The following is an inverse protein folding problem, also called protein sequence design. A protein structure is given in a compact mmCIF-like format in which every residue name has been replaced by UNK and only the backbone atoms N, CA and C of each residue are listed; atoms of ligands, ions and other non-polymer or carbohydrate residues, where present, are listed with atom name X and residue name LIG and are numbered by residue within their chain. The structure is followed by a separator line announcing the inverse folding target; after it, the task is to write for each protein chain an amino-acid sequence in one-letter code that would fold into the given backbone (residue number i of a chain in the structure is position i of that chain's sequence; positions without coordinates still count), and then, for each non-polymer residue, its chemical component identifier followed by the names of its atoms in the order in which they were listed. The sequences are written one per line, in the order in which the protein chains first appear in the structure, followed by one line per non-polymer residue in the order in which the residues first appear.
data_IF_084039895666
#
_entry.id   IF_084039895666
#
_cell.length_a   1.000
_cell.length_b   1.000
_cell.length_c   1.000
_cell.angle_alpha   90.00
_cell.angle_beta   90.00
_cell.angle_gamma   90.00
#
_symmetry.space_group_name_H-M   'P 1'
#
loop_
_entity.id
_entity.type
_entity.pdbx_description
1 polymer ?
#
# COMPACT_ATOMS: atom_id res chain seq x y z
N UNK A 1 -16.61 40.28 14.19
CA UNK A 1 -16.53 38.79 14.02
C UNK A 1 -17.39 37.60 13.72
N UNK A 2 -18.86 38.48 13.12
CA UNK A 2 -19.55 37.38 12.74
C UNK A 2 -19.33 37.14 11.41
N UNK A 3 -18.50 37.86 10.59
CA UNK A 3 -17.91 37.40 9.09
C UNK A 3 -16.64 37.15 9.03
N UNK A 4 -16.20 36.77 9.86
CA UNK A 4 -15.01 36.22 10.28
C UNK A 4 -15.21 35.06 10.35
N UNK A 5 -15.49 34.23 11.15
CA UNK A 5 -16.36 32.81 11.48
C UNK A 5 -16.96 32.14 10.52
N UNK A 6 -17.69 32.83 9.40
CA UNK A 6 -18.44 32.32 7.92
C UNK A 6 -16.91 32.05 7.19
N UNK A 7 -16.23 33.08 7.03
CA UNK A 7 -14.89 32.81 6.34
C UNK A 7 -14.48 30.99 6.98
N UNK A 8 -14.03 31.72 8.09
CA UNK A 8 -13.53 30.00 8.37
C UNK A 8 -13.90 28.64 8.13
N UNK A 9 -15.12 28.77 8.45
CA UNK A 9 -15.91 27.57 7.62
C UNK A 9 -16.32 27.45 6.16
N UNK A 10 -16.19 28.40 5.40
CA UNK A 10 -15.79 28.27 4.12
C UNK A 10 -15.02 27.35 3.51
N UNK A 11 -13.57 27.87 4.27
CA UNK A 11 -12.31 27.14 4.14
C UNK A 11 -12.15 26.35 4.17
N UNK A 12 -12.84 25.93 5.60
CA UNK A 12 -12.66 24.29 6.35
C UNK A 12 -13.11 23.36 5.18
N UNK A 13 -14.56 23.68 5.11
CA UNK A 13 -15.31 23.39 4.09
C UNK A 13 -14.69 22.59 2.92
N UNK A 14 -13.84 23.53 2.00
CA UNK A 14 -13.59 23.67 1.12
C UNK A 14 -12.23 22.38 1.10
N UNK A 15 -11.43 22.64 2.24
CA UNK A 15 -10.46 21.74 2.49
C UNK A 15 -10.78 20.78 2.41
N UNK A 16 -11.87 20.36 3.23
CA UNK A 16 -12.39 18.91 3.74
C UNK A 16 -13.08 18.19 2.18
N UNK A 17 -13.45 18.96 1.85
CA UNK A 17 -14.26 18.43 -0.43
C UNK A 17 -12.76 18.25 -0.99
N UNK A 18 -11.39 19.02 -0.59
CA UNK A 18 -10.81 18.56 -1.09
C UNK A 18 -9.98 17.35 -1.02
N UNK A 19 -9.83 17.22 0.36
CA UNK A 19 -9.41 16.12 0.76
C UNK A 19 -10.18 14.86 0.97
N UNK A 20 -11.30 14.97 1.05
CA UNK A 20 -12.38 13.80 0.34
C UNK A 20 -11.97 13.08 -1.04
N UNK A 21 -11.91 14.10 -1.53
CA UNK A 21 -11.83 14.21 -3.00
C UNK A 21 -10.66 13.98 -3.84
N UNK A 22 -9.24 14.14 -2.96
CA UNK A 22 -7.97 13.19 -3.83
C UNK A 22 -7.89 11.37 -2.56
N UNK A 23 -8.46 11.71 -1.64
CA UNK A 23 -8.37 10.54 -0.92
C UNK A 23 -9.42 9.24 -1.40
N UNK A 24 -10.86 10.08 -2.68
CA UNK A 24 -11.80 8.94 -3.03
C UNK A 24 -11.28 8.91 -4.45
N UNK A 25 -10.44 9.65 -5.02
CA UNK A 25 -9.93 9.42 -6.25
C UNK A 25 -8.75 8.00 -6.46
N UNK A 26 -7.89 8.55 -5.14
CA UNK A 26 -6.63 7.33 -4.98
C UNK A 26 -7.48 5.72 -5.07
N UNK A 27 -8.56 5.83 -4.19
CA UNK A 27 -8.65 4.63 -3.44
C UNK A 27 -9.74 4.01 -4.87
N UNK A 28 -10.18 4.58 -5.70
CA UNK A 28 -11.03 3.88 -7.00
C UNK A 28 -9.44 3.87 -7.64
N UNK A 29 -8.59 4.44 -8.27
CA UNK A 29 -7.48 4.15 -9.05
C UNK A 29 -6.81 2.87 -8.89
N UNK A 30 -6.28 3.05 -7.37
CA UNK A 30 -5.72 1.98 -6.18
C UNK A 30 -6.16 0.15 -6.52
N UNK A 31 -8.52 0.32 -6.62
CA UNK A 31 -8.57 -0.53 -6.87
C UNK A 31 -8.57 -1.18 -8.02
N UNK A 32 -9.03 -0.62 -8.88
CA UNK A 32 -8.60 -0.65 -9.89
C UNK A 32 -7.33 -1.14 -10.58
N UNK A 33 -6.00 -0.90 -10.25
CA UNK A 33 -4.95 -1.04 -10.54
C UNK A 33 -4.44 -2.24 -9.92
N UNK A 34 -4.80 -2.53 -8.75
CA UNK A 34 -4.58 -3.68 -8.19
C UNK A 34 -5.80 -5.21 -8.46
N UNK A 35 -6.77 -4.67 -8.87
CA UNK A 35 -7.94 -5.53 -9.80
C UNK A 35 -7.42 -6.25 -11.32
N UNK A 36 -6.76 -5.16 -11.63
CA UNK A 36 -6.07 -5.37 -12.83
C UNK A 36 -4.66 -6.24 -12.77
N UNK A 37 -4.26 -6.23 -12.00
CA UNK A 37 -2.63 -7.03 -11.98
C UNK A 37 -3.29 -8.60 -10.89
N UNK A 38 -3.89 -8.55 -10.16
CA UNK A 38 -4.83 -9.69 -10.10
C UNK A 38 -4.90 -10.88 -10.84
N UNK A 39 -5.80 -9.99 -12.26
CA UNK A 39 -6.21 -10.70 -13.30
C UNK A 39 -5.26 -10.90 -14.34
N UNK A 40 -4.34 -9.64 -14.26
CA UNK A 40 -3.39 -9.90 -15.93
C UNK A 40 -2.42 -10.32 -15.47
N UNK A 41 -1.63 -10.42 -14.34
CA UNK A 41 -0.07 -11.13 -14.12
C UNK A 41 -0.56 -12.53 -14.56
N UNK A 42 0.48 -13.03 -15.24
CA UNK A 42 0.90 -14.15 -15.34
C UNK A 42 2.07 -14.63 -16.09
N UNK A 43 2.21 -15.77 -16.66
CA UNK A 43 3.65 -16.10 -17.53
C UNK A 43 4.17 -15.37 -18.25
N UNK A 44 3.41 -14.59 -18.92
CA UNK A 44 3.59 -13.99 -20.03
C UNK A 44 3.99 -11.96 -19.69
N UNK A 45 4.25 -11.91 -18.17
CA UNK A 45 4.20 -10.50 -17.71
C UNK A 45 3.11 -10.29 -16.68
N UNK A 46 3.02 -8.59 -16.61
CA UNK A 46 2.19 -7.95 -15.92
C UNK A 46 1.50 -6.47 -16.50
N UNK A 47 0.65 -6.15 -16.04
CA UNK A 47 0.27 -5.00 -16.65
C UNK A 47 0.99 -3.79 -16.06
N UNK A 48 1.80 -3.23 -16.82
CA UNK A 48 2.86 -1.86 -16.41
C UNK A 48 2.20 -0.84 -15.92
N UNK A 49 1.47 -0.69 -16.85
CA UNK A 49 0.52 1.18 -16.40
C UNK A 49 -0.34 0.15 -14.85
N UNK A 50 -0.71 -0.63 -14.47
CA UNK A 50 -1.10 -0.79 -13.52
C UNK A 50 -0.05 -0.77 -12.03
N UNK A 51 0.90 -1.47 -12.63
CA UNK A 51 2.05 -1.69 -11.79
C UNK A 51 2.57 -0.21 -11.67
N UNK A 52 2.95 0.43 -12.23
CA UNK A 52 3.54 2.37 -12.21
C UNK A 52 2.17 2.74 -11.36
N UNK A 53 1.34 3.22 -11.17
CA UNK A 53 -0.23 3.36 -10.68
C UNK A 53 0.23 2.95 -9.33
N UNK A 54 0.19 1.62 -9.11
CA UNK A 54 0.61 0.99 -7.55
C UNK A 54 2.38 2.28 -6.63
N UNK A 55 2.29 1.61 -7.49
CA UNK A 55 4.19 2.63 -7.31
C UNK A 55 4.28 3.91 -7.03
N UNK A 56 3.31 4.81 -8.03
CA UNK A 56 3.46 6.14 -8.07
C UNK A 56 2.29 6.62 -6.37
N UNK A 57 1.40 5.96 -6.33
CA UNK A 57 0.79 5.80 -5.34
C UNK A 57 1.72 5.68 -3.85
N UNK A 58 2.90 5.05 -3.90
CA UNK A 58 3.40 4.72 -2.78
C UNK A 58 2.66 4.84 -1.68
N UNK A 59 3.18 5.41 -0.03
CA UNK A 59 2.54 5.20 0.72
C UNK A 59 0.80 4.83 0.94
N UNK A 60 0.54 5.39 -0.41
CA UNK A 60 -1.46 5.01 -0.47
C UNK A 60 -1.93 3.45 -0.01
N UNK A 61 -0.92 3.49 -1.13
CA UNK A 61 -0.67 1.42 -1.81
C UNK A 61 -1.15 0.62 -0.70
N UNK A 62 0.22 0.77 0.32
CA UNK A 62 0.51 0.10 1.56
C UNK A 62 -0.83 -0.63 1.78
N UNK A 63 -1.74 -0.20 2.44
CA UNK A 63 -2.78 -0.86 3.24
C UNK A 63 -3.69 -1.44 2.07
N UNK A 64 -3.67 -1.43 1.15
CA UNK A 64 -4.61 -1.91 -0.40
C UNK A 64 -3.37 -3.10 -0.76
N UNK A 65 -2.16 -2.97 -1.04
CA UNK A 65 -1.28 -4.17 -1.14
C UNK A 65 -1.25 -5.14 -0.11
N UNK A 66 -1.31 -5.00 1.24
CA UNK A 66 -1.73 -5.72 2.46
C UNK A 66 -2.41 -6.64 2.43
N UNK A 67 -3.68 -5.78 2.42
CA UNK A 67 -5.26 -6.48 2.19
C UNK A 67 -5.27 -7.32 1.01
N UNK A 68 -4.55 -6.99 0.01
CA UNK A 68 -4.27 -7.63 -1.17
C UNK A 68 -3.88 -9.07 -1.34
N UNK A 69 -2.64 -9.20 -0.68
CA UNK A 69 -1.90 -10.06 -0.40
C UNK A 69 -2.56 -11.15 0.15
N UNK A 70 -3.11 -12.23 -0.24
CA UNK A 70 -3.99 -13.63 0.31
C UNK A 70 -3.19 -14.71 -0.34
N UNK A 71 -2.88 -15.75 1.05
CA UNK A 71 -2.46 -16.96 0.41
C UNK A 71 -3.17 -17.87 -0.72
N UNK A 72 -4.92 -17.65 -1.40
CA UNK A 72 -5.36 -18.04 -1.86
C UNK A 72 -5.04 -17.54 -3.67
N UNK A 73 -4.55 -16.24 -3.46
CA UNK A 73 -4.32 -15.57 -4.92
C UNK A 73 -3.32 -15.98 -5.78
N UNK A 74 -3.46 -15.93 -7.28
CA UNK A 74 -2.56 -15.90 -8.17
C UNK A 74 -1.10 -15.87 -7.73
N UNK A 75 -0.29 -16.49 -8.09
CA UNK A 75 1.32 -16.82 -7.62
C UNK A 75 2.10 -15.46 -8.32
N UNK A 76 1.73 -15.56 -9.70
CA UNK A 76 2.05 -14.36 -10.09
C UNK A 76 1.74 -12.90 -9.35
N UNK A 77 0.72 -12.57 -9.04
CA UNK A 77 -0.30 -11.37 -8.75
C UNK A 77 1.06 -11.17 -7.40
N UNK A 78 1.04 -12.47 -6.33
CA UNK A 78 2.02 -11.94 -5.32
C UNK A 78 3.15 -11.87 -5.87
N UNK A 79 3.57 -12.36 -6.33
CA UNK A 79 5.12 -12.11 -6.44
C UNK A 79 5.07 -10.20 -6.95
N UNK A 80 4.62 -10.02 -7.69
CA UNK A 80 4.07 -9.10 -8.09
C UNK A 80 3.99 -7.89 -6.97
N UNK A 81 2.82 -8.06 -6.24
CA UNK A 81 2.48 -7.29 -4.99
C UNK A 81 3.49 -6.99 -4.09
N UNK A 82 4.23 -8.08 -3.50
CA UNK A 82 4.82 -8.41 -2.84
C UNK A 82 6.23 -6.99 -3.26
N UNK A 83 6.73 -7.14 -4.24
CA UNK A 83 7.61 -6.30 -5.24
C UNK A 83 6.93 -4.74 -4.85
N UNK A 84 5.78 -4.86 -5.04
CA UNK A 84 5.25 -3.22 -5.08
C UNK A 84 5.36 -2.78 -3.44
N UNK A 85 4.80 -3.69 -2.76
CA UNK A 85 4.88 -3.67 -1.48
C UNK A 85 6.35 -3.18 -0.76
N UNK A 86 7.32 -4.13 -1.14
CA UNK A 86 8.86 -3.95 -0.59
C UNK A 86 9.23 -2.29 -1.25
N UNK A 87 9.07 -2.00 -2.22
CA UNK A 87 8.72 -0.63 -3.34
C UNK A 87 8.32 0.44 -2.71
N UNK A 88 7.14 0.70 -2.23
CA UNK A 88 6.44 1.39 -1.40
C UNK A 88 7.08 1.41 0.17
N UNK A 89 7.92 0.73 0.75
CA UNK A 89 7.85 0.32 2.24
C UNK A 89 9.23 1.30 2.19
N UNK A 90 10.35 1.20 0.79
CA UNK A 90 11.16 1.50 0.73
C UNK A 90 11.78 3.06 0.61
N UNK A 91 11.70 3.80 1.97
CA UNK A 91 12.22 5.19 2.11
C UNK A 91 13.68 4.96 3.20
N UNK A 92 13.95 6.64 3.48
CA UNK A 92 14.89 6.76 4.16
C UNK A 92 14.81 6.05 5.26
N UNK A 93 15.86 5.39 5.48
CA UNK A 93 15.69 4.56 6.08
C UNK A 93 16.14 5.21 7.86
N UNK A 94 15.57 4.63 8.74
CA UNK A 94 15.68 5.73 10.34
C UNK A 94 16.55 4.46 10.61
N UNK A 95 16.73 4.23 12.49
CA UNK A 95 17.78 3.58 12.92
C UNK A 95 16.78 1.91 13.25
N UNK A 96 15.78 2.12 12.92
CA UNK A 96 14.67 0.71 13.26
C UNK A 96 14.37 0.20 12.05
N UNK A 97 14.54 0.50 10.87
CA UNK A 97 13.98 0.21 10.04
C UNK A 97 15.36 -1.13 9.22
N UNK A 98 16.43 -1.48 10.18
CA UNK A 98 17.03 -2.73 9.47
C UNK A 98 16.04 -4.19 9.82
N UNK A 99 15.43 -4.23 10.79
CA UNK A 99 14.11 -5.38 10.83
C UNK A 99 13.43 -5.23 10.21
N UNK A 100 12.80 -4.22 10.17
CA UNK A 100 11.82 -4.21 8.43
C UNK A 100 12.31 -4.59 7.22
N UNK A 101 13.46 -4.03 6.89
CA UNK A 101 13.87 -4.88 5.69
C UNK A 101 14.39 -6.24 5.77
N UNK A 102 14.80 -6.91 6.76
CA UNK A 102 14.73 -8.51 7.05
C UNK A 102 13.63 -8.82 6.99
N UNK A 103 12.40 -8.29 7.45
CA UNK A 103 11.26 -9.06 7.34
C UNK A 103 10.20 -9.20 5.92
N UNK A 104 10.84 -7.69 5.15
CA UNK A 104 10.50 -7.41 3.89
C UNK A 104 10.66 -8.74 2.96
N UNK A 105 12.14 -8.99 3.18
CA UNK A 105 12.75 -10.11 2.20
C UNK A 105 11.68 -11.45 2.70
N UNK A 106 12.23 -11.67 4.15
CA UNK A 106 10.96 -13.09 4.40
C UNK A 106 9.78 -12.89 4.28
N UNK A 107 8.84 -11.75 3.40
CA UNK A 107 7.65 -11.97 2.97
C UNK A 107 7.92 -11.96 1.99
N UNK A 108 8.61 -11.78 0.80
CA UNK A 108 8.51 -12.18 -0.35
C UNK A 108 8.26 -13.29 -0.66
N UNK A 109 7.13 -13.31 -2.00
CA UNK A 109 6.49 -14.83 -1.89
C UNK A 109 7.12 -15.14 -3.31
N UNK A 110 7.33 -16.17 -3.78
CA UNK A 110 7.76 -16.27 -5.23
C UNK A 110 6.86 -16.83 -6.20
N UNK A 111 6.77 -17.89 -7.19
CA UNK A 111 6.42 -18.42 -7.97
C UNK A 111 6.29 -20.22 -7.46
N UNK A 112 7.42 -20.10 -6.71
CA UNK A 112 7.80 -21.14 -6.63
C UNK A 112 7.58 -21.86 -4.70
N UNK A 113 6.95 -20.50 -4.50
CA UNK A 113 6.95 -20.50 -2.68
C UNK A 113 5.35 -21.47 -2.34
N UNK A 114 6.01 -22.41 -2.04
CA UNK A 114 5.02 -23.49 -1.46
C UNK A 114 4.10 -23.17 -0.55
N UNK A 115 2.48 -23.66 -1.15
CA UNK A 115 1.27 -22.86 -1.08
C UNK A 115 0.83 -22.72 0.90
N UNK A 116 1.74 -23.89 1.58
CA UNK A 116 1.54 -23.59 3.32
C UNK A 116 2.85 -22.49 3.43
N UNK A 117 3.85 -21.95 2.91
CA UNK A 117 4.64 -21.36 3.19
C UNK A 117 4.15 -19.85 2.63
N UNK A 118 3.40 -19.88 1.66
CA UNK A 118 2.67 -19.02 1.08
C UNK A 118 1.44 -18.43 1.99
N UNK A 119 1.12 -19.26 3.03
CA UNK A 119 0.19 -19.23 4.09
C UNK A 119 0.49 -18.11 5.25
N UNK A 120 2.00 -19.24 5.37
CA UNK A 120 2.24 -18.21 6.83
C UNK A 120 3.06 -17.26 6.44
N UNK A 121 3.41 -16.97 5.56
CA UNK A 121 4.46 -15.71 4.54
C UNK A 121 3.03 -14.55 4.88
N UNK A 122 1.77 -14.72 4.35
CA UNK A 122 0.72 -13.89 4.42
C UNK A 122 0.34 -13.06 5.67
N UNK A 123 0.14 -14.73 6.41
CA UNK A 123 -0.50 -14.07 7.91
C UNK A 123 0.93 -13.68 9.05
N UNK A 124 2.06 -13.54 8.88
CA UNK A 124 3.03 -12.80 8.80
C UNK A 124 3.14 -11.65 8.56
N UNK A 125 3.04 -11.20 8.03
CA UNK A 125 2.69 -9.93 7.23
C UNK A 125 1.55 -9.36 7.45
N UNK A 126 0.31 -10.15 7.58
CA UNK A 126 -0.77 -9.12 8.31
C UNK A 126 -0.75 -8.99 9.81
N UNK A 127 -0.04 -9.84 10.12
CA UNK A 127 0.13 -9.81 11.77
C UNK A 127 0.81 -8.40 12.18
N UNK A 128 2.60 -8.20 11.37
CA UNK A 128 3.60 -7.33 11.35
C UNK A 128 2.57 -5.72 11.28
N UNK A 129 1.36 -6.28 9.87
CA UNK A 129 1.23 -4.58 9.25
C UNK A 129 -0.54 -4.12 11.03
N UNK A 130 -0.99 -5.01 11.19
CA UNK A 130 -1.84 -5.26 12.75
C UNK A 130 -0.93 -4.09 13.66
N UNK A 131 0.29 -4.96 14.09
CA UNK A 131 1.03 -4.77 15.48
C UNK A 131 2.02 -3.52 15.15
N UNK A 132 2.71 -3.38 14.24
CA UNK A 132 3.50 -2.55 13.72
C UNK A 132 3.19 -1.33 12.53
N UNK A 133 2.82 -1.85 11.29
CA UNK A 133 2.04 -1.02 10.02
C UNK A 133 1.90 0.01 10.23
N UNK A 134 0.27 -0.47 10.44
CA UNK A 134 -0.89 0.36 10.66
C UNK A 134 -0.92 1.77 12.00
N UNK A 135 -0.58 0.95 12.85
CA UNK A 135 -0.45 2.23 14.09
C UNK A 135 0.71 2.97 13.30
N UNK A 136 1.56 3.08 12.26
CA UNK A 136 2.30 3.83 12.25
C UNK A 136 2.18 4.62 10.69
N UNK A 137 1.54 4.25 10.13
CA UNK A 137 0.85 4.76 8.67
C UNK A 137 -0.56 5.57 9.08
N UNK A 138 0.08 6.93 9.65
CA UNK A 138 -0.77 8.00 9.96
C UNK A 138 -1.88 8.19 8.86
N UNK A 139 -3.01 9.13 8.97
CA UNK A 139 -3.69 9.71 7.68
C UNK A 139 -2.71 10.67 7.07
N UNK A 140 -2.25 11.28 7.73
CA UNK A 140 -0.72 12.29 7.33
C UNK A 140 0.16 11.55 6.44
N UNK A 141 0.81 10.75 6.84
CA UNK A 141 1.53 10.18 6.13
C UNK A 141 0.61 9.43 4.79
N UNK A 142 -0.22 9.31 4.66
CA UNK A 142 -0.89 9.06 3.82
C UNK A 142 -0.90 9.67 2.41
N UNK A 143 -0.70 10.87 2.61
CA UNK A 143 -0.47 12.07 1.35
C UNK A 143 1.07 11.96 1.11
N UNK A 144 2.14 11.19 1.85
CA UNK A 144 3.42 11.02 1.56
C UNK A 144 3.66 10.42 0.34
N UNK A 145 4.73 10.36 -0.31
CA UNK A 145 5.15 9.33 -1.61
C UNK A 145 5.95 8.14 -1.05
N UNK A 146 6.74 8.81 0.01
CA UNK A 146 6.89 7.12 0.67
C UNK A 146 6.89 6.99 1.71
N UNK A 147 6.89 5.56 2.62
CA UNK A 147 6.59 5.15 3.54
C UNK A 147 7.52 4.72 4.75
N UNK A 148 8.81 5.55 4.50
CA UNK A 148 9.94 5.47 5.72
C UNK A 148 9.89 5.50 6.83
N UNK A 149 10.04 4.62 7.52
CA UNK A 149 10.17 4.81 9.13
C UNK A 149 8.68 4.41 9.54
N UNK A 150 7.68 3.65 8.87
CA UNK A 150 6.84 2.45 9.32
C UNK A 150 7.28 1.05 9.70
#
# INVERSE_FOLDING_TARGET
MKRTFGAFFAVALVVGIAWMGGYSYWHFRLLGALRTLETQSGPTGTDGDAAEIVREAGCKAVPYLVGSIRPSMNPYFLVVASDLLQHCLQGPLQRGDVDLNTQLRDWIITTETRPEERQKKCDALHAWWREKGEPRHSGAKWWKRDCGGI
#
